data_IF_339814303322
#
_entry.id   IF_339814303322
#
_cell.length_a   1.000
_cell.length_b   1.000
_cell.length_c   1.000
_cell.angle_alpha   90.00
_cell.angle_beta   90.00
_cell.angle_gamma   90.00
#
_symmetry.space_group_name_H-M   'P 1'
#
loop_
_entity.id
_entity.type
_entity.pdbx_description
1 polymer ?
#
# COMPACT_ATOMS: atom_id res chain seq x y z
N UNK A 1 22.89 -18.57 -26.52
CA UNK A 1 22.27 -17.87 -27.01
C UNK A 1 22.79 -16.99 -27.69
N UNK A 2 23.03 -17.58 -29.16
CA UNK A 2 21.58 -17.78 -30.34
C UNK A 2 21.22 -16.65 -30.80
N UNK A 3 21.90 -16.79 -32.04
CA UNK A 3 21.30 -16.61 -33.04
C UNK A 3 22.35 -16.67 -34.50
N UNK A 4 22.70 -17.36 -35.23
CA UNK A 4 23.16 -17.99 -36.73
C UNK A 4 22.73 -19.18 -36.81
N UNK A 5 21.97 -19.60 -36.62
CA UNK A 5 20.68 -20.88 -37.35
C UNK A 5 20.11 -20.51 -38.16
N UNK A 6 20.47 -20.88 -39.49
CA UNK A 6 19.71 -20.49 -40.62
C UNK A 6 20.80 -20.41 -41.99
N UNK A 7 21.24 -21.57 -42.47
CA UNK A 7 21.59 -21.94 -43.43
C UNK A 7 21.96 -23.25 -43.85
N UNK A 8 20.96 -23.85 -42.90
CA UNK A 8 20.88 -25.44 -43.97
C UNK A 8 19.53 -25.66 -44.43
N UNK A 9 20.04 -25.67 -45.82
CA UNK A 9 19.03 -25.25 -46.97
C UNK A 9 19.55 -25.67 -48.45
N UNK A 10 19.90 -27.36 -48.17
CA UNK A 10 19.77 -27.60 -49.68
C UNK A 10 20.76 -27.54 -50.88
N UNK A 11 22.07 -28.45 -50.73
CA UNK A 11 22.37 -28.39 -52.06
C UNK A 11 22.02 -29.40 -52.54
N UNK A 12 21.18 -28.76 -53.53
CA UNK A 12 20.37 -29.79 -54.88
C UNK A 12 21.11 -28.85 -56.07
N UNK A 13 21.99 -29.46 -56.44
CA UNK A 13 22.89 -29.33 -57.54
C UNK A 13 22.41 -28.99 -59.04
N UNK A 14 21.69 -27.63 -59.19
CA UNK A 14 21.04 -27.17 -60.52
C UNK A 14 22.24 -26.91 -61.51
N UNK A 15 22.51 -26.76 -62.70
CA UNK A 15 23.31 -26.09 -63.32
C UNK A 15 22.88 -24.66 -63.98
N UNK A 16 21.82 -24.43 -63.60
CA UNK A 16 21.26 -23.11 -63.71
C UNK A 16 22.04 -21.87 -62.44
N UNK A 17 21.65 -22.33 -61.72
CA UNK A 17 22.16 -21.21 -60.86
C UNK A 17 24.00 -21.18 -60.54
N UNK A 18 24.71 -22.28 -61.40
CA UNK A 18 26.00 -21.28 -61.18
C UNK A 18 26.18 -20.60 -62.69
N UNK A 19 25.24 -20.36 -63.65
CA UNK A 19 25.00 -19.42 -64.32
C UNK A 19 24.33 -18.08 -64.15
N UNK A 20 23.93 -18.17 -63.02
CA UNK A 20 22.51 -17.01 -62.43
C UNK A 20 23.90 -15.95 -61.82
N UNK A 21 24.93 -16.91 -60.76
CA UNK A 21 25.79 -16.16 -59.77
C UNK A 21 26.97 -15.75 -60.81
N UNK A 22 27.95 -16.72 -61.68
CA UNK A 22 28.74 -15.77 -63.10
C UNK A 22 27.93 -14.66 -63.72
N UNK A 23 26.54 -14.72 -63.89
CA UNK A 23 26.14 -13.41 -64.91
C UNK A 23 26.14 -12.23 -63.71
N UNK A 24 25.63 -12.34 -62.28
CA UNK A 24 25.90 -11.85 -60.99
C UNK A 24 26.78 -10.74 -60.32
N UNK A 25 27.62 -12.16 -61.08
CA UNK A 25 29.54 -11.55 -60.46
C UNK A 25 29.71 -10.42 -61.60
N UNK A 26 29.26 -11.10 -63.16
CA UNK A 26 29.95 -10.04 -64.36
C UNK A 26 29.36 -8.87 -64.35
N UNK A 27 28.59 -8.31 -63.38
CA UNK A 27 27.56 -7.42 -63.41
C UNK A 27 27.95 -6.50 -62.02
N UNK A 28 28.47 -6.61 -61.44
CA UNK A 28 29.28 -6.14 -59.97
C UNK A 28 30.22 -5.29 -60.56
N UNK A 29 31.04 -5.65 -62.02
CA UNK A 29 32.11 -5.30 -62.15
C UNK A 29 31.34 -3.88 -63.14
N UNK A 30 30.44 -3.84 -62.97
CA UNK A 30 30.26 -2.53 -63.73
C UNK A 30 29.15 -1.34 -62.92
N UNK A 31 29.15 -1.71 -61.27
CA UNK A 31 28.88 -0.63 -60.26
C UNK A 31 29.64 0.22 -60.43
N UNK A 32 29.73 0.95 -60.98
CA UNK A 32 30.75 2.18 -61.15
C UNK A 32 30.57 2.63 -59.48
N UNK A 33 31.48 2.81 -58.62
CA UNK A 33 31.99 3.38 -57.47
C UNK A 33 30.98 4.30 -57.80
N UNK A 34 29.78 4.61 -56.92
CA UNK A 34 29.17 5.86 -56.93
C UNK A 34 30.46 6.57 -56.03
N UNK A 35 30.76 7.27 -56.41
CA UNK A 35 32.17 8.13 -55.93
C UNK A 35 31.41 8.98 -54.82
N UNK A 36 32.10 9.02 -53.95
CA UNK A 36 31.47 9.44 -52.56
C UNK A 36 32.18 10.71 -52.75
N UNK A 37 31.66 11.56 -53.58
CA UNK A 37 32.89 12.78 -53.98
C UNK A 37 32.95 13.62 -52.38
N UNK A 38 34.17 13.53 -51.57
CA UNK A 38 34.60 13.94 -50.23
C UNK A 38 34.09 15.71 -50.27
N UNK A 39 33.04 15.79 -49.66
CA UNK A 39 32.72 17.41 -49.64
C UNK A 39 33.57 18.43 -49.36
N UNK A 40 34.00 19.28 -49.82
CA UNK A 40 34.84 20.35 -49.57
C UNK A 40 35.09 20.31 -48.00
N UNK A 41 36.56 20.69 -47.30
CA UNK A 41 36.31 20.99 -45.99
C UNK A 41 36.07 22.33 -45.40
N UNK A 42 34.83 22.03 -45.28
CA UNK A 42 33.44 22.99 -44.47
C UNK A 42 34.01 23.24 -42.79
N UNK A 43 35.42 24.05 -42.68
CA UNK A 43 35.86 24.32 -41.62
C UNK A 43 35.24 25.27 -40.62
N UNK A 44 34.32 24.71 -40.12
CA UNK A 44 33.85 25.20 -38.99
C UNK A 44 32.47 25.32 -38.70
N UNK A 45 31.22 25.24 -39.49
CA UNK A 45 29.67 24.75 -39.94
C UNK A 45 29.44 23.71 -39.18
N UNK A 46 29.94 22.45 -39.23
CA UNK A 46 29.73 21.12 -38.96
C UNK A 46 29.66 20.85 -37.43
N UNK A 47 30.69 22.18 -36.49
CA UNK A 47 30.82 21.93 -34.84
C UNK A 47 29.86 22.84 -34.42
N UNK A 48 29.09 23.85 -35.01
CA UNK A 48 28.31 24.47 -34.47
C UNK A 48 27.09 23.60 -34.46
N UNK A 49 26.76 23.10 -36.01
CA UNK A 49 25.41 22.81 -36.18
C UNK A 49 25.20 21.01 -34.94
N UNK A 50 26.61 20.34 -35.06
CA UNK A 50 25.98 19.36 -34.12
C UNK A 50 25.91 19.68 -32.12
N UNK A 51 26.46 20.99 -32.17
CA UNK A 51 26.36 21.68 -30.73
C UNK A 51 25.64 21.86 -30.48
N UNK A 52 24.33 22.69 -31.72
CA UNK A 52 23.18 23.63 -31.81
C UNK A 52 22.06 21.34 -31.60
N UNK A 53 22.32 20.91 -32.23
CA UNK A 53 21.64 19.42 -32.36
C UNK A 53 22.24 18.31 -30.78
N UNK A 54 23.39 18.67 -30.61
CA UNK A 54 23.26 17.91 -29.18
C UNK A 54 22.45 18.77 -28.41
N UNK A 55 22.05 20.01 -27.78
CA UNK A 55 21.42 20.90 -26.82
C UNK A 55 20.04 20.72 -27.29
N UNK A 56 19.63 20.71 -28.53
CA UNK A 56 18.17 20.23 -28.76
C UNK A 56 17.64 19.27 -28.29
N UNK A 57 18.34 17.76 -28.51
CA UNK A 57 18.17 16.77 -27.89
C UNK A 57 18.19 16.62 -26.39
N UNK A 58 18.93 17.61 -25.61
CA UNK A 58 19.22 17.61 -23.95
C UNK A 58 18.29 18.12 -23.64
N UNK A 59 17.49 19.49 -24.20
CA UNK A 59 15.95 19.71 -23.65
C UNK A 59 15.00 19.17 -23.75
N UNK A 60 14.77 18.47 -24.88
CA UNK A 60 13.44 17.20 -25.22
C UNK A 60 13.85 16.24 -24.10
N UNK A 61 15.09 15.62 -24.04
CA UNK A 61 15.06 14.92 -22.78
C UNK A 61 14.79 15.02 -21.53
N UNK A 62 15.59 16.34 -21.48
CA UNK A 62 14.84 16.98 -19.97
C UNK A 62 13.32 17.36 -19.54
N UNK A 63 12.76 17.49 -20.71
CA UNK A 63 11.53 17.48 -20.78
C UNK A 63 10.61 16.52 -20.44
N UNK A 64 10.79 15.40 -21.41
CA UNK A 64 10.36 13.99 -21.04
C UNK A 64 10.39 13.55 -19.66
N UNK A 65 11.81 13.98 -18.57
CA UNK A 65 11.66 13.31 -17.73
C UNK A 65 11.08 14.00 -16.46
N UNK A 66 11.07 15.05 -17.21
CA UNK A 66 10.05 16.16 -15.57
C UNK A 66 8.65 15.46 -16.03
N UNK A 67 7.91 14.86 -16.33
CA UNK A 67 6.40 14.12 -16.28
C UNK A 67 6.94 12.98 -15.77
N UNK A 68 7.58 12.37 -16.23
CA UNK A 68 7.96 10.82 -15.16
C UNK A 68 8.19 11.16 -13.41
N UNK A 69 8.95 12.25 -13.48
CA UNK A 69 8.71 12.84 -11.78
C UNK A 69 7.75 13.21 -11.02
N UNK A 70 6.30 13.54 -11.82
CA UNK A 70 5.22 14.02 -11.19
C UNK A 70 4.37 12.20 -11.40
N UNK A 71 4.68 11.70 -12.15
CA UNK A 71 4.10 10.13 -12.07
C UNK A 71 4.46 9.29 -11.01
N UNK A 72 5.75 9.67 -10.49
CA UNK A 72 6.71 8.96 -9.29
C UNK A 72 6.10 8.85 -8.18
N UNK A 73 5.94 10.64 -7.71
CA UNK A 73 5.65 11.02 -6.47
C UNK A 73 3.59 10.59 -6.66
N UNK A 74 3.01 10.64 -7.65
CA UNK A 74 1.39 10.38 -7.50
C UNK A 74 1.68 9.17 -7.54
N UNK A 75 2.46 8.34 -7.97
CA UNK A 75 2.50 6.70 -6.96
C UNK A 75 2.80 6.36 -6.18
N UNK A 76 3.97 7.33 -5.24
CA UNK A 76 4.67 7.14 -4.12
C UNK A 76 3.37 7.50 -2.82
N UNK A 77 2.86 8.77 -3.43
CA UNK A 77 1.81 8.94 -2.53
C UNK A 77 0.22 7.81 -2.36
N UNK A 78 0.10 7.23 -3.65
CA UNK A 78 -0.99 6.32 -3.87
C UNK A 78 -0.95 4.65 -2.99
N UNK A 79 0.25 4.77 -2.93
CA UNK A 79 1.14 3.36 -2.31
C UNK A 79 0.96 3.39 -0.49
N UNK A 80 1.31 4.89 -0.15
CA UNK A 80 1.56 5.34 0.98
C UNK A 80 0.10 5.19 1.59
N UNK A 81 -1.39 5.63 1.26
CA UNK A 81 -2.51 5.73 1.48
C UNK A 81 -2.99 4.66 1.03
N UNK A 82 -2.50 3.54 0.45
CA UNK A 82 -2.72 2.21 0.28
C UNK A 82 -2.37 1.15 1.27
N UNK A 83 -1.28 1.47 1.59
CA UNK A 83 -0.38 0.90 3.19
C UNK A 83 -1.13 0.75 4.23
N UNK A 84 -1.12 2.64 4.18
CA UNK A 84 -2.34 3.00 5.84
C UNK A 84 -3.26 2.20 5.93
N UNK A 85 -4.21 2.18 4.51
CA UNK A 85 -5.65 1.46 4.43
C UNK A 85 -5.06 0.11 5.40
N UNK A 86 -4.29 -0.55 4.61
CA UNK A 86 -4.54 -2.34 4.96
C UNK A 86 -3.90 -2.55 6.06
N UNK A 87 -2.91 -1.33 6.67
CA UNK A 87 -2.60 -0.93 8.32
C UNK A 87 -3.66 -1.74 8.78
N UNK A 88 -5.14 -0.59 8.44
CA UNK A 88 -5.96 -0.29 9.45
C UNK A 88 -7.44 -1.39 9.75
N UNK A 89 -7.13 -2.07 8.86
CA UNK A 89 -8.02 -2.82 8.30
C UNK A 89 -7.12 -4.56 8.77
N UNK A 90 -6.03 -4.04 8.81
CA UNK A 90 -4.94 -5.88 9.54
C UNK A 90 -5.53 -6.01 11.60
N UNK A 91 -5.49 -4.10 11.37
CA UNK A 91 -5.39 -3.93 12.81
C UNK A 91 -7.38 -4.64 13.40
N UNK A 92 -8.26 -4.01 12.34
CA UNK A 92 -9.26 -4.37 12.97
C UNK A 92 -9.83 -5.82 12.87
N UNK A 93 -8.89 -5.79 11.60
CA UNK A 93 -9.48 -7.56 11.76
C UNK A 93 -8.96 -8.85 12.64
N UNK A 94 -7.68 -8.30 13.62
CA UNK A 94 -6.91 -8.74 14.88
C UNK A 94 -8.09 -8.15 15.90
N UNK A 95 -8.43 -7.10 15.89
CA UNK A 95 -9.15 -7.32 17.13
C UNK A 95 -10.35 -8.02 16.98
N UNK A 96 -11.10 -8.66 16.02
CA UNK A 96 -12.81 -8.69 15.86
C UNK A 96 -12.21 -10.60 15.83
N UNK A 97 -10.74 -10.88 15.68
CA UNK A 97 -11.11 -12.67 15.61
C UNK A 97 -9.99 -12.59 16.83
N UNK A 98 -9.25 -12.14 17.24
CA UNK A 98 -8.82 -12.49 18.34
C UNK A 98 -9.41 -11.74 19.55
N UNK A 99 -9.74 -10.57 19.97
CA UNK A 99 -9.53 -9.90 21.41
C UNK A 99 -11.12 -10.18 21.93
N UNK A 100 -12.48 -10.76 20.60
CA UNK A 100 -13.38 -11.22 21.88
C UNK A 100 -13.84 -12.03 21.75
N UNK A 101 -13.10 -13.25 21.05
CA UNK A 101 -12.78 -14.86 21.42
C UNK A 101 -12.59 -14.78 23.14
N UNK A 102 -11.31 -13.73 23.53
CA UNK A 102 -11.06 -14.29 24.34
C UNK A 102 -11.65 -13.76 25.74
N UNK A 103 -12.94 -12.80 25.85
CA UNK A 103 -13.49 -12.11 26.21
C UNK A 103 -14.76 -13.14 27.08
N UNK A 104 -14.18 -14.04 28.24
CA UNK A 104 -15.67 -15.22 28.94
C UNK A 104 -16.60 -14.32 29.68
N UNK A 105 -16.31 -12.72 29.80
CA UNK A 105 -16.95 -11.82 30.70
C UNK A 105 -16.54 -10.25 30.15
N UNK A 106 -17.56 -10.02 29.12
CA UNK A 106 -17.42 -8.53 28.91
C UNK A 106 -17.68 -7.54 29.66
N UNK A 107 -17.15 -6.66 30.34
CA UNK A 107 -17.36 -5.57 31.30
C UNK A 107 -18.54 -4.35 29.88
N UNK A 108 -19.30 -3.65 30.66
CA UNK A 108 -19.74 -2.19 29.61
C UNK A 108 -19.06 -1.14 29.29
N UNK A 109 -17.46 -1.33 29.37
CA UNK A 109 -16.59 -0.22 29.30
C UNK A 109 -16.16 0.78 30.33
N UNK A 110 -14.88 1.02 30.20
CA UNK A 110 -14.60 1.75 31.17
C UNK A 110 -14.95 3.22 30.62
N UNK A 111 -15.29 3.89 31.84
CA UNK A 111 -15.14 5.56 31.37
C UNK A 111 -13.89 6.18 30.49
N UNK A 112 -14.34 7.20 29.34
CA UNK A 112 -13.31 7.33 29.20
C UNK A 112 -12.61 8.05 30.13
N UNK A 113 -13.04 8.49 31.22
CA UNK A 113 -12.17 9.57 32.14
C UNK A 113 -11.31 8.46 33.31
N UNK A 114 -11.87 7.09 32.80
CA UNK A 114 -11.42 6.05 34.11
C UNK A 114 -10.71 5.36 33.22
N UNK A 115 -10.22 5.57 32.15
CA UNK A 115 -9.16 5.26 31.59
C UNK A 115 -8.18 6.10 30.92
N UNK A 116 -7.27 5.85 31.78
CA UNK A 116 -5.93 6.89 31.18
C UNK A 116 -4.75 6.19 30.29
N UNK A 117 -4.48 4.76 29.68
CA UNK A 117 -3.39 4.47 28.90
C UNK A 117 -4.63 2.89 28.54
N UNK A 118 -4.03 2.86 26.94
CA UNK A 118 -4.38 1.19 26.56
C UNK A 118 -5.45 0.32 26.83
N UNK A 119 -6.31 1.42 26.54
CA UNK A 119 -8.03 0.97 27.37
C UNK A 119 -8.34 0.16 26.70
N UNK A 120 -8.58 -1.09 27.27
CA UNK A 120 -9.55 -2.55 26.27
C UNK A 120 -11.01 -1.92 25.99
N UNK A 121 -11.93 -1.90 26.63
CA UNK A 121 -13.00 -1.45 26.22
C UNK A 121 -13.85 -0.38 26.72
N UNK A 122 -13.91 0.96 26.03
CA UNK A 122 -14.46 2.43 26.75
C UNK A 122 -16.14 2.24 26.26
N UNK A 123 -16.95 2.98 27.08
CA UNK A 123 -18.46 3.36 26.85
C UNK A 123 -18.47 4.14 26.22
N UNK A 124 -19.19 4.30 24.83
CA UNK A 124 -19.41 5.18 23.85
C UNK A 124 -20.27 6.26 24.12
N UNK A 125 -21.53 5.91 25.75
CA UNK A 125 -22.35 6.67 25.59
C UNK A 125 -22.09 6.92 27.45
N UNK A 126 -21.06 7.75 27.94
CA UNK A 126 -20.62 8.15 28.96
C UNK A 126 -21.26 9.35 29.53
N UNK A 127 -22.03 9.10 30.71
CA UNK A 127 -23.02 10.69 30.80
C UNK A 127 -22.50 11.80 30.42
N UNK A 128 -23.29 12.19 29.36
CA UNK A 128 -23.19 12.96 28.27
C UNK A 128 -22.84 14.49 27.87
N UNK A 129 -21.50 14.32 28.64
CA UNK A 129 -20.37 15.09 28.94
C UNK A 129 -19.40 14.85 27.45
N UNK A 130 -18.81 13.61 27.31
CA UNK A 130 -17.88 13.46 26.43
C UNK A 130 -18.35 12.26 24.90
N UNK A 131 -18.33 12.64 23.49
CA UNK A 131 -18.59 11.28 22.83
C UNK A 131 -17.52 11.17 22.40
N UNK A 132 -17.33 9.66 22.92
CA UNK A 132 -16.10 9.00 22.85
C UNK A 132 -15.75 8.94 21.13
N UNK A 133 -16.48 8.91 20.05
CA UNK A 133 -16.19 9.27 19.15
C UNK A 133 -15.40 10.80 18.17
N UNK A 134 -16.38 11.12 19.37
CA UNK A 134 -15.42 12.89 18.72
C UNK A 134 -14.10 12.88 19.30
N UNK A 135 -13.34 12.16 20.31
CA UNK A 135 -12.53 12.46 20.65
C UNK A 135 -11.24 12.66 19.87
N UNK A 136 -11.43 11.50 18.85
CA UNK A 136 -10.45 11.12 17.83
C UNK A 136 -9.77 12.37 17.13
N UNK A 137 -11.26 13.17 16.47
CA UNK A 137 -10.28 14.84 15.74
C UNK A 137 -10.70 15.53 17.14
N UNK A 138 -11.14 15.93 17.90
CA UNK A 138 -11.07 16.79 18.76
C UNK A 138 -9.86 16.88 19.73
N UNK A 139 -9.56 15.86 20.04
CA UNK A 139 -7.70 15.27 20.70
C UNK A 139 -7.34 13.98 20.70
N UNK A 140 -7.20 14.37 19.07
CA UNK A 140 -5.92 13.18 19.10
C UNK A 140 -5.14 12.66 19.59
N UNK A 141 -4.38 13.08 20.25
CA UNK A 141 -3.49 12.94 21.65
C UNK A 141 -3.89 12.10 22.52
N UNK A 142 -4.93 12.42 23.20
CA UNK A 142 -5.60 12.08 24.04
C UNK A 142 -6.28 10.57 23.32
N UNK A 143 -6.94 10.35 22.57
CA UNK A 143 -7.04 8.95 21.98
C UNK A 143 -5.91 8.17 21.50
N UNK A 144 -4.85 8.36 20.80
CA UNK A 144 -3.53 7.84 20.92
C UNK A 144 -3.49 7.51 21.88
N UNK A 145 -3.06 7.94 23.34
CA UNK A 145 -2.72 7.19 24.20
C UNK A 145 -3.47 6.31 24.78
N UNK A 146 -5.14 6.51 24.79
CA UNK A 146 -6.22 5.59 25.33
C UNK A 146 -6.35 4.35 24.53
N UNK A 147 -6.19 4.60 23.14
CA UNK A 147 -6.47 3.39 21.80
C UNK A 147 -4.65 2.53 22.39
N UNK A 148 -4.79 1.15 22.28
CA UNK A 148 -4.41 -0.07 22.67
C UNK A 148 -3.73 -0.12 21.04
N UNK A 149 -2.24 -0.32 21.04
CA UNK A 149 -1.29 -0.79 19.92
C UNK A 149 -1.39 -1.95 19.44
N UNK A 150 -1.65 -2.19 18.11
CA UNK A 150 -1.47 -3.72 17.60
C UNK A 150 -0.48 -4.62 18.38
N UNK A 151 -0.84 -5.96 18.80
CA UNK A 151 -0.28 -7.16 19.24
C UNK A 151 -0.51 -6.61 20.66
N UNK A 152 -1.17 -5.51 21.43
CA UNK A 152 -1.18 -5.51 22.98
C UNK A 152 -2.12 -5.58 23.48
N UNK A 153 -2.77 -6.29 23.00
CA UNK A 153 -4.41 -6.71 23.86
C UNK A 153 -4.11 -7.68 24.91
N UNK A 154 -5.18 -6.92 26.09
CA UNK A 154 -5.05 -7.33 27.35
C UNK A 154 -6.41 -8.07 27.42
N UNK A 155 -5.98 -9.14 28.23
CA UNK A 155 -7.46 -9.64 29.51
C UNK A 155 -7.78 -8.91 30.11
N UNK A 156 -9.26 -9.80 31.05
CA UNK A 156 -10.00 -8.88 32.08
C UNK A 156 -8.88 -8.90 33.35
N UNK A 157 -7.51 -9.39 33.20
CA UNK A 157 -6.86 -9.11 34.72
C UNK A 157 -5.38 -8.40 34.07
N UNK A 158 -5.87 -7.78 32.81
CA UNK A 158 -5.37 -6.71 32.50
C UNK A 158 -3.29 -7.04 31.70
N UNK A 159 -3.48 -8.68 31.68
CA UNK A 159 -2.52 -9.06 30.81
C UNK A 159 -2.46 -9.30 29.34
N UNK A 160 -1.20 -9.13 28.62
CA UNK A 160 -1.26 -9.30 27.31
C UNK A 160 -1.56 -10.96 26.87
N UNK A 161 -2.99 -11.09 26.05
CA UNK A 161 -3.00 -12.20 25.64
C UNK A 161 -2.53 -12.54 24.43
N UNK A 162 -1.17 -12.40 23.64
CA UNK A 162 -0.96 -12.78 22.33
C UNK A 162 -1.20 -12.29 20.96
N UNK A 163 -0.78 -12.12 20.03
CA UNK A 163 0.50 -13.06 20.35
C UNK A 163 2.05 -12.69 20.28
N UNK A 164 2.47 -12.73 21.52
CA UNK A 164 3.98 -12.96 21.73
C UNK A 164 4.72 -13.68 20.58
N UNK A 165 4.76 -13.07 19.33
CA UNK A 165 5.90 -13.47 18.38
C UNK A 165 6.16 -12.29 17.72
N UNK A 166 7.18 -11.81 18.42
CA UNK A 166 8.27 -10.99 17.79
C UNK A 166 7.79 -9.56 17.78
N UNK A 167 8.16 -8.67 17.88
CA UNK A 167 8.31 -7.14 17.67
C UNK A 167 8.04 -7.19 15.74
N UNK A 168 8.51 -8.32 15.71
CA UNK A 168 9.12 -7.90 13.74
C UNK A 168 8.03 -7.98 12.47
N UNK A 169 6.90 -8.54 13.01
CA UNK A 169 5.72 -8.32 12.56
C UNK A 169 5.60 -6.99 11.41
N UNK A 170 5.64 -5.91 12.63
CA UNK A 170 5.44 -4.57 12.06
C UNK A 170 6.61 -4.23 11.34
N UNK A 171 7.93 -4.54 12.12
CA UNK A 171 9.23 -4.15 11.28
C UNK A 171 9.65 -4.35 9.97
N UNK A 172 8.81 -5.46 9.51
CA UNK A 172 8.65 -5.80 8.29
C UNK A 172 7.53 -5.26 7.15
N UNK A 173 6.37 -4.73 7.51
CA UNK A 173 5.36 -4.29 6.97
C UNK A 173 6.17 -2.32 6.63
N UNK A 174 7.50 -2.50 6.78
CA UNK A 174 7.78 -0.82 6.32
C UNK A 174 7.24 0.46 7.09
N UNK A 175 6.19 -0.12 8.40
CA UNK A 175 5.52 1.11 9.01
C UNK A 175 6.31 2.06 9.78
N UNK A 176 5.75 3.37 9.60
CA UNK A 176 6.06 3.99 10.14
C UNK A 176 6.08 3.95 12.06
N UNK A 177 4.72 3.72 12.39
CA UNK A 177 4.29 3.75 13.35
C UNK A 177 2.83 2.58 13.42
N UNK A 178 3.49 1.60 15.12
CA UNK A 178 2.09 0.84 15.04
C UNK A 178 0.69 1.28 14.49
N UNK A 179 -0.32 0.33 14.35
CA UNK A 179 -1.64 0.88 14.36
C UNK A 179 -2.40 0.55 15.58
N UNK A 180 -2.77 1.53 16.09
CA UNK A 180 -3.91 1.72 17.25
C UNK A 180 -5.19 1.59 17.12
N UNK A 181 -5.93 0.88 17.97
CA UNK A 181 -7.42 0.20 17.97
C UNK A 181 -7.71 0.69 19.26
N UNK A 182 -9.12 0.97 19.08
CA UNK A 182 -10.16 1.55 20.60
C UNK A 182 -11.19 0.72 19.97
N UNK A 183 -11.91 0.06 20.95
CA UNK A 183 -13.24 -0.91 21.41
C UNK A 183 -13.87 0.34 22.13
N UNK A 184 -15.06 0.70 21.88
CA UNK A 184 -16.25 1.05 22.06
C UNK A 184 -17.23 0.02 22.37
N UNK A 185 -18.01 0.30 23.52
CA UNK A 185 -19.27 -0.39 23.59
C UNK A 185 -20.58 0.65 23.77
N UNK A 186 -21.43 -0.21 22.40
CA UNK A 186 -22.54 1.48 22.10
C UNK A 186 -23.78 1.30 22.94
N UNK A 187 -23.97 -0.29 22.89
CA UNK A 187 -25.81 -0.65 22.96
C UNK A 187 -25.87 -1.88 23.99
N UNK A 188 -26.56 -2.49 24.36
CA UNK A 188 -27.28 -3.57 24.41
C UNK A 188 -28.79 -4.18 24.20
N UNK A 189 -29.24 -4.39 23.16
CA UNK A 189 -30.57 -5.00 22.70
C UNK A 189 -30.80 -6.28 22.95
N UNK A 190 -31.65 -5.87 23.86
CA UNK A 190 -32.50 -7.38 24.04
C UNK A 190 -33.57 -8.04 23.46
N UNK A 191 -33.43 -9.59 23.21
CA UNK A 191 -34.42 -9.98 22.43
C UNK A 191 -35.95 -10.19 22.58
N UNK A 192 -36.17 -9.84 23.82
CA UNK A 192 -37.48 -9.34 23.99
C UNK A 192 -37.73 -8.06 24.79
N UNK A 193 -39.08 -7.38 24.97
CA UNK A 193 -39.11 -6.54 25.16
C UNK A 193 -39.43 -6.55 26.67
N UNK A 194 -39.46 -7.92 27.34
CA UNK A 194 -40.37 -8.54 28.84
C UNK A 194 -39.91 -7.25 30.03
N UNK A 195 -40.77 -7.04 30.64
CA UNK A 195 -40.26 -6.16 31.89
C UNK A 195 -40.16 -6.72 32.95
N UNK A 196 -38.38 -7.22 33.55
CA UNK A 196 -38.37 -8.32 34.54
C UNK A 196 -36.82 -7.29 35.11
N UNK A 197 -36.37 -8.08 36.03
CA UNK A 197 -35.58 -7.74 37.16
C UNK A 197 -34.16 -8.82 36.73
N UNK A 198 -34.62 -9.66 35.57
CA UNK A 198 -33.44 -10.97 35.23
C UNK A 198 -32.39 -10.55 34.41
N UNK A 199 -31.71 -10.87 33.94
CA UNK A 199 -30.52 -11.21 33.01
C UNK A 199 -31.39 -11.45 31.77
N UNK A 200 -31.57 -10.82 30.77
CA UNK A 200 -32.13 -10.84 29.46
C UNK A 200 -31.21 -11.44 28.70
N UNK A 201 -31.30 -12.49 27.72
CA UNK A 201 -30.43 -12.50 26.32
C UNK A 201 -30.68 -11.80 25.60
N UNK A 202 -29.35 -11.36 24.81
CA UNK A 202 -29.74 -9.55 23.89
C UNK A 202 -28.53 -9.97 22.95
N UNK A 203 -28.32 -9.00 22.29
CA UNK A 203 -27.07 -8.43 21.55
C UNK A 203 -26.24 -6.96 22.01
N UNK A 204 -25.07 -7.09 22.23
CA UNK A 204 -24.62 -6.70 22.54
C UNK A 204 -23.31 -5.61 21.74
N UNK A 205 -23.99 -4.67 20.96
CA UNK A 205 -23.10 -3.84 19.92
C UNK A 205 -21.59 -3.43 20.32
N UNK A 206 -20.66 -3.17 19.45
CA UNK A 206 -19.24 -2.49 20.19
C UNK A 206 -18.91 -1.96 18.57
N UNK A 207 -18.14 -1.26 18.75
CA UNK A 207 -17.89 -0.06 17.69
C UNK A 207 -15.82 0.02 18.03
N UNK A 208 -15.51 -0.65 16.92
CA UNK A 208 -13.86 -0.98 16.73
C UNK A 208 -13.30 0.52 15.83
N UNK A 209 -12.48 1.46 16.13
CA UNK A 209 -12.09 2.24 15.56
C UNK A 209 -10.52 2.08 15.16
N UNK A 210 -10.40 1.61 14.19
CA UNK A 210 -8.83 1.61 14.11
C UNK A 210 -7.86 2.86 13.42
N UNK A 211 -6.68 3.15 13.88
CA UNK A 211 -5.91 4.66 13.03
C UNK A 211 -4.67 3.82 12.57
N UNK A 212 -4.15 3.98 11.41
CA UNK A 212 -3.03 3.53 11.27
C UNK A 212 -2.23 4.44 9.95
N UNK A 213 -0.87 4.39 10.15
CA UNK A 213 0.11 5.62 9.63
C UNK A 213 0.43 4.53 8.20
N UNK A 214 0.83 4.85 7.26
CA UNK A 214 1.55 4.27 6.17
C UNK A 214 3.12 3.87 6.17
N UNK A 215 3.88 4.31 5.37
CA UNK A 215 5.29 4.61 5.49
C UNK A 215 6.10 6.16 5.86
N UNK A 216 4.98 6.62 5.85
CA UNK A 216 4.84 8.00 6.37
C UNK A 216 4.00 8.38 7.40
N UNK A 217 4.24 9.64 8.32
CA UNK A 217 3.49 9.85 9.43
C UNK A 217 2.29 10.60 8.99
N UNK A 218 2.34 11.14 7.74
CA UNK A 218 1.61 12.20 7.10
C UNK A 218 0.64 11.18 6.46
N UNK A 219 0.23 9.84 5.89
CA UNK A 219 -0.48 9.00 5.30
C UNK A 219 -1.04 8.60 6.65
N UNK A 220 -2.36 8.80 6.96
CA UNK A 220 -3.27 8.08 8.15
C UNK A 220 -4.14 7.47 7.40
N UNK A 221 -4.95 6.49 7.46
CA UNK A 221 -6.21 6.19 7.44
C UNK A 221 -7.16 5.71 8.94
N UNK A 222 -8.05 5.94 8.83
CA UNK A 222 -8.80 5.41 10.20
C UNK A 222 -10.29 5.02 9.15
N UNK A 223 -10.34 3.90 9.92
CA UNK A 223 -11.41 2.74 9.66
C UNK A 223 -12.46 2.44 10.59
N UNK A 224 -13.45 2.00 10.56
CA UNK A 224 -14.14 2.05 11.80
C UNK A 224 -15.47 0.60 11.28
N UNK A 225 -15.81 -0.59 12.30
CA UNK A 225 -16.37 -1.33 12.18
C UNK A 225 -17.47 -1.31 12.83
N UNK A 226 -18.74 -1.92 13.00
CA UNK A 226 -20.04 -2.20 13.88
C UNK A 226 -19.83 -3.35 13.58
N UNK A 227 -19.66 -4.39 15.47
CA UNK A 227 -19.91 -5.57 15.28
C UNK A 227 -20.99 -6.09 16.53
N UNK A 228 -21.93 -7.30 16.32
CA UNK A 228 -22.51 -7.66 17.65
C UNK A 228 -22.16 -8.81 17.78
N UNK A 229 -22.19 -9.19 19.37
CA UNK A 229 -21.61 -10.32 19.82
C UNK A 229 -23.04 -11.00 20.93
N UNK A 230 -23.11 -11.76 20.38
CA UNK A 230 -24.69 -12.90 21.29
C UNK A 230 -24.49 -13.09 22.78
N UNK A 231 -25.33 -12.63 23.91
CA UNK A 231 -25.55 -13.19 25.06
C UNK A 231 -26.21 -14.22 25.06
N UNK A 232 -25.88 -15.65 25.60
CA UNK A 232 -26.87 -16.99 25.99
C UNK A 232 -27.13 -17.22 27.08
#
# INVERSE_FOLDING_TARGET
MALISLMDASIACSPQLLHCVIRCLKNLRSMKLAEYRYPRKERGAALIIGLVMMLLLTMIGVSAMQGTGMQDKMTANMRDSEMAFQNSELALRYVERGFLQSLDNIEKGNTWAGCTSSCRIINSEENSAVNVRDMLFNSPADWDARAIDYGDFKNMANAVISPVSDQTDFDRMGLKAKPKVLVEYVAFTPFSADIGDGEQPGLDYYRVTSKAAGGTDVSESILQTLFSRRFE
#
